data_IF_194767757054
#
_entry.id   IF_194767757054
#
_cell.length_a   1.000
_cell.length_b   1.000
_cell.length_c   1.000
_cell.angle_alpha   90.00
_cell.angle_beta   90.00
_cell.angle_gamma   90.00
#
_symmetry.space_group_name_H-M   'P 1'
#
loop_
_entity.id
_entity.type
_entity.pdbx_description
1 polymer ?
#
# COMPACT_ATOMS: atom_id res chain seq x y z
N UNK A 1 -4.00 4.50 -4.23
CA UNK A 1 -3.21 3.60 -4.51
C UNK A 1 -3.94 2.49 -4.73
N UNK A 2 -3.31 1.72 -5.97
CA UNK A 2 -4.00 0.46 -6.54
C UNK A 2 -2.88 -0.81 -5.89
N UNK A 3 -3.51 -1.64 -5.64
CA UNK A 3 -2.65 -3.15 -5.61
C UNK A 3 -3.32 -4.47 -6.32
N UNK A 4 -2.30 -5.45 -6.68
CA UNK A 4 -2.35 -6.69 -7.17
C UNK A 4 -1.70 -7.26 -6.61
N UNK A 5 -2.61 -8.64 -6.08
CA UNK A 5 -1.79 -9.50 -5.85
C UNK A 5 -1.73 -10.12 -6.89
N UNK A 6 -0.95 -10.96 -7.50
CA UNK A 6 -0.43 -12.05 -8.52
C UNK A 6 0.50 -13.00 -8.22
N UNK A 7 0.20 -13.94 -9.19
CA UNK A 7 0.75 -15.75 -9.01
C UNK A 7 1.92 -15.63 -9.99
N UNK A 8 1.90 -14.81 -11.21
CA UNK A 8 2.51 -15.43 -12.33
C UNK A 8 3.38 -14.48 -12.41
N UNK A 9 4.93 -14.54 -11.79
CA UNK A 9 5.85 -13.98 -11.44
C UNK A 9 7.00 -14.10 -12.46
N UNK A 10 6.99 -15.26 -12.87
CA UNK A 10 7.74 -15.55 -14.49
C UNK A 10 7.44 -14.99 -15.12
N UNK A 11 6.05 -14.94 -15.80
CA UNK A 11 5.61 -13.64 -16.80
C UNK A 11 6.18 -12.13 -16.82
N UNK A 12 6.40 -11.67 -15.39
CA UNK A 12 6.62 -10.58 -15.23
C UNK A 12 7.86 -10.19 -15.52
N UNK A 13 8.90 -11.32 -14.89
CA UNK A 13 9.95 -11.17 -15.06
C UNK A 13 10.53 -11.12 -16.65
N UNK A 14 9.80 -11.87 -17.76
CA UNK A 14 9.77 -12.01 -19.16
C UNK A 14 8.92 -10.41 -19.82
N UNK A 15 8.22 -9.97 -19.43
CA UNK A 15 7.59 -8.69 -19.76
C UNK A 15 7.13 -8.12 -18.55
N UNK A 16 7.58 -7.13 -18.35
CA UNK A 16 6.91 -6.01 -17.37
C UNK A 16 5.79 -5.36 -17.59
N UNK A 17 5.40 -5.11 -19.30
CA UNK A 17 4.59 -4.42 -19.30
C UNK A 17 3.06 -5.30 -18.82
N UNK A 18 3.10 -6.57 -18.90
CA UNK A 18 1.60 -6.95 -18.38
C UNK A 18 1.30 -6.28 -16.97
N UNK A 19 2.39 -6.02 -16.19
CA UNK A 19 1.72 -5.22 -15.06
C UNK A 19 0.86 -4.40 -15.06
N UNK A 20 0.37 -3.22 -16.23
CA UNK A 20 -0.54 -2.34 -16.49
C UNK A 20 -1.48 -3.17 -17.18
N UNK A 21 -1.09 -3.72 -17.43
CA UNK A 21 -2.51 -4.96 -18.45
C UNK A 21 -3.13 -5.19 -17.48
N UNK A 22 -2.53 -5.89 -16.63
CA UNK A 22 -3.24 -6.77 -15.46
C UNK A 22 -4.43 -5.61 -14.77
N UNK A 23 -3.55 -4.55 -14.33
CA UNK A 23 -4.23 -3.44 -13.76
C UNK A 23 -5.60 -3.21 -14.20
N UNK A 24 -5.59 -3.15 -15.90
CA UNK A 24 -6.33 -2.57 -16.65
C UNK A 24 -7.72 -4.01 -17.06
N UNK A 25 -7.24 -4.96 -16.85
CA UNK A 25 -8.14 -6.31 -16.72
C UNK A 25 -8.25 -6.95 -15.32
N UNK A 26 -8.24 -6.39 -14.23
CA UNK A 26 -8.59 -6.91 -13.16
C UNK A 26 -8.66 -5.83 -12.09
N UNK A 27 -9.81 -6.15 -11.35
CA UNK A 27 -10.48 -5.29 -10.40
C UNK A 27 -9.29 -5.13 -8.68
N UNK A 28 -8.47 -4.28 -9.03
CA UNK A 28 -7.66 -4.24 -7.76
C UNK A 28 -8.12 -3.72 -6.60
N UNK A 29 -7.50 -4.32 -5.38
CA UNK A 29 -8.04 -3.22 -3.87
C UNK A 29 -7.67 -1.73 -3.81
N UNK A 30 -8.00 -0.94 -4.29
CA UNK A 30 -7.84 0.36 -4.07
C UNK A 30 -8.10 1.17 -2.74
N UNK A 31 -7.44 1.41 -2.21
CA UNK A 31 -6.71 2.43 -0.59
C UNK A 31 -7.55 3.74 -0.74
N UNK A 32 -7.59 3.95 -1.50
CA UNK A 32 -8.64 5.94 -2.58
C UNK A 32 -7.09 6.51 -1.70
N UNK A 33 -7.79 7.70 -0.69
CA UNK A 33 -6.87 8.90 -0.43
C UNK A 33 -6.50 8.13 1.26
N UNK A 34 -6.32 7.18 1.50
CA UNK A 34 -5.96 6.83 2.67
C UNK A 34 -4.64 6.16 2.80
N UNK A 35 -3.76 5.71 1.62
CA UNK A 35 -2.64 5.40 1.84
C UNK A 35 -1.60 6.14 2.43
N UNK A 36 -1.72 7.74 2.44
CA UNK A 36 -0.38 8.12 2.58
C UNK A 36 -0.93 8.02 4.47
N UNK A 37 -1.96 8.23 4.94
CA UNK A 37 -1.95 8.42 6.13
C UNK A 37 -1.49 7.17 7.25
N UNK A 38 -2.00 5.83 5.65
CA UNK A 38 -1.58 4.43 6.79
C UNK A 38 -0.32 4.46 6.60
N UNK A 39 0.30 4.68 5.45
CA UNK A 39 1.69 4.67 5.81
C UNK A 39 2.45 5.43 6.89
N UNK A 40 1.73 6.79 7.14
CA UNK A 40 2.91 7.39 8.65
C UNK A 40 1.90 6.90 9.53
N UNK A 41 0.98 6.22 10.23
CA UNK A 41 0.69 5.46 10.90
C UNK A 41 1.10 4.58 10.80
N UNK A 42 1.71 3.37 9.89
CA UNK A 42 2.83 2.24 9.95
C UNK A 42 3.87 2.94 10.21
N UNK A 43 4.81 3.90 9.84
CA UNK A 43 5.80 4.09 9.80
C UNK A 43 6.24 5.20 10.97
N UNK A 44 5.54 6.07 11.14
CA UNK A 44 5.93 7.22 11.63
C UNK A 44 6.60 8.37 11.05
N UNK A 45 6.48 8.53 9.80
CA UNK A 45 6.98 9.22 9.06
C UNK A 45 6.16 9.18 7.64
N UNK A 46 6.76 10.40 7.21
CA UNK A 46 5.82 11.23 5.64
C UNK A 46 5.72 10.23 5.09
N UNK A 47 7.08 9.96 4.21
CA UNK A 47 7.72 9.68 3.07
C UNK A 47 9.18 8.26 3.42
N UNK A 48 9.40 8.49 4.88
CA UNK A 48 10.18 7.11 5.43
C UNK A 48 9.58 5.93 6.01
N UNK A 49 10.93 5.47 6.53
CA UNK A 49 10.56 4.22 7.00
C UNK A 49 11.72 3.07 7.28
N UNK A 50 10.99 1.62 7.38
CA UNK A 50 12.01 0.52 7.54
C UNK A 50 11.16 -1.07 6.72
N UNK A 51 11.87 -1.53 6.04
CA UNK A 51 11.04 -2.92 5.62
C UNK A 51 10.79 -3.54 7.50
N UNK A 52 9.84 -4.36 7.05
CA UNK A 52 8.91 -4.78 6.03
C UNK A 52 7.68 -3.62 6.04
N UNK A 53 7.46 -2.84 7.03
CA UNK A 53 6.00 -2.01 6.94
C UNK A 53 6.27 -0.89 5.77
N UNK A 54 7.40 -0.23 5.38
CA UNK A 54 7.59 0.56 4.25
C UNK A 54 7.32 -0.06 3.34
N UNK A 55 7.02 -1.28 2.85
CA UNK A 55 7.33 -2.28 2.10
C UNK A 55 5.44 -2.02 1.72
N UNK A 56 4.47 -1.69 2.43
CA UNK A 56 3.32 -2.16 2.37
C UNK A 56 2.62 -1.03 1.83
N UNK A 57 3.19 0.38 1.49
CA UNK A 57 2.74 1.78 0.88
C UNK A 57 3.49 1.81 -0.10
N UNK A 58 4.96 2.05 0.38
CA UNK A 58 5.74 2.88 -0.44
C UNK A 58 7.12 2.08 -0.87
N UNK A 59 6.86 1.28 -0.67
CA UNK A 59 7.96 0.51 -0.86
C UNK A 59 7.58 -0.66 -2.57
N UNK A 60 8.64 -1.44 -2.59
CA UNK A 60 8.68 -2.03 -3.58
C UNK A 60 9.59 -1.90 -4.93
N UNK A 61 10.16 -2.69 -5.67
CA UNK A 61 10.81 -2.35 -6.99
C UNK A 61 10.24 -1.55 -8.10
N UNK A 62 10.42 -0.98 -8.51
CA UNK A 62 9.83 -0.25 -9.78
C UNK A 62 9.96 -1.42 -11.27
N UNK A 63 9.29 -1.80 -11.83
CA UNK A 63 8.89 -2.38 -12.93
C UNK A 63 8.96 -1.40 -14.10
N UNK A 64 9.61 -2.01 -15.34
CA UNK A 64 9.74 -1.06 -16.44
C UNK A 64 10.19 0.10 -16.67
N UNK A 65 10.08 0.56 -17.28
CA UNK A 65 10.88 1.82 -17.14
C UNK A 65 11.27 2.74 -15.92
N UNK A 66 12.42 3.13 -15.47
CA UNK A 66 12.61 3.52 -14.21
C UNK A 66 12.45 5.36 -14.37
N UNK A 67 12.53 5.94 -15.19
CA UNK A 67 11.61 7.21 -15.80
C UNK A 67 10.96 7.36 -15.59
N UNK A 68 10.03 6.66 -15.77
CA UNK A 68 8.18 6.88 -15.65
C UNK A 68 7.81 7.54 -14.02
N UNK A 69 7.00 8.51 -14.31
CA UNK A 69 6.50 9.44 -13.56
C UNK A 69 5.98 8.15 -12.25
N UNK A 70 5.09 7.58 -12.84
CA UNK A 70 4.36 6.76 -11.74
C UNK A 70 4.53 4.69 -11.91
N UNK A 71 5.98 4.85 -11.46
CA UNK A 71 6.30 3.02 -12.13
C UNK A 71 5.10 2.19 -11.22
N UNK A 72 4.74 1.64 -11.64
CA UNK A 72 4.14 -0.20 -10.98
C UNK A 72 5.47 -0.53 -10.49
N UNK A 73 5.07 -0.52 -9.22
CA UNK A 73 6.33 -1.03 -8.58
C UNK A 73 5.87 -3.25 -7.94
N UNK A 74 7.17 -3.87 -7.57
CA UNK A 74 6.54 -5.15 -7.25
C UNK A 74 7.05 -5.21 -5.83
N UNK A 75 6.61 -5.67 -4.98
CA UNK A 75 6.70 -6.15 -3.95
C UNK A 75 6.98 -8.14 -3.81
N UNK A 76 8.10 -8.87 -3.57
CA UNK A 76 8.30 -9.96 -3.92
C UNK A 76 7.88 -10.95 -2.71
N UNK A 77 7.02 -12.30 -3.27
CA UNK A 77 6.54 -12.85 -2.46
C UNK A 77 7.34 -13.20 -0.78
N UNK A 78 8.66 -13.03 -0.41
CA UNK A 78 9.39 -13.28 0.68
C UNK A 78 8.80 -11.93 1.24
N UNK A 79 9.10 -10.67 0.81
CA UNK A 79 8.55 -9.43 1.64
C UNK A 79 7.04 -9.37 1.54
N UNK A 80 6.47 -9.72 0.82
CA UNK A 80 4.77 -9.58 1.33
C UNK A 80 4.54 -10.85 2.31
N UNK A 81 5.26 -11.85 2.81
CA UNK A 81 5.00 -12.47 4.08
C UNK A 81 6.02 -11.59 4.89
N UNK A 82 6.82 -10.84 4.92
CA UNK A 82 7.47 -10.22 5.84
C UNK A 82 6.61 -8.78 6.28
N UNK A 83 5.98 -8.76 5.41
CA UNK A 83 5.09 -7.32 5.46
C UNK A 83 3.24 -7.91 6.25
N UNK A 84 2.93 -9.07 5.86
CA UNK A 84 1.77 -9.79 6.48
C UNK A 84 2.05 -10.25 7.90
N UNK A 85 3.15 -10.58 8.50
CA UNK A 85 3.80 -10.53 9.59
C UNK A 85 3.57 -9.74 10.70
N UNK A 86 4.49 -8.75 9.95
CA UNK A 86 4.36 -7.18 10.82
C UNK A 86 3.61 -6.16 11.10
N UNK A 87 2.16 -6.52 10.02
CA UNK A 87 1.23 -5.32 10.23
C UNK A 87 0.60 -5.40 11.39
N UNK A 88 0.35 -4.74 12.58
CA UNK A 88 -0.25 -4.56 13.74
C UNK A 88 -1.93 -4.81 13.85
N UNK A 89 -2.05 -5.24 15.08
CA UNK A 89 -3.30 -5.19 15.18
C UNK A 89 -3.89 -3.42 14.85
N UNK A 90 -5.48 -3.59 14.31
CA UNK A 90 -6.05 -2.26 13.79
C UNK A 90 -6.06 -1.11 15.31
N UNK A 91 -6.03 -1.84 16.67
CA UNK A 91 -6.14 -1.31 18.05
C UNK A 91 -4.81 -0.48 17.87
N UNK A 92 -3.78 -0.80 17.62
CA UNK A 92 -2.34 -0.66 17.72
C UNK A 92 -2.28 0.83 17.06
N UNK A 93 -2.94 1.18 15.87
CA UNK A 93 -2.81 1.87 15.09
C UNK A 93 -3.80 3.17 15.34
N UNK A 94 -4.69 3.26 16.14
CA UNK A 94 -5.88 4.21 16.56
C UNK A 94 -5.55 4.68 17.33
N UNK A 95 -4.56 4.55 18.33
CA UNK A 95 -3.71 6.34 19.24
C UNK A 95 -2.91 6.46 18.40
N UNK A 96 -2.50 5.94 17.21
CA UNK A 96 -1.15 7.11 16.58
C UNK A 96 -1.50 7.87 15.71
N UNK A 97 -3.80 7.77 15.63
CA UNK A 97 -3.67 8.94 14.39
C UNK A 97 -4.47 10.11 15.38
N UNK A 98 -3.82 11.10 15.78
CA UNK A 98 -3.92 12.54 15.89
C UNK A 98 -3.96 13.39 14.98
N UNK A 99 -4.70 14.14 15.00
CA UNK A 99 -4.70 15.30 14.37
C UNK A 99 -3.73 16.09 14.46
N UNK A 100 -2.54 16.37 15.31
CA UNK A 100 -1.68 16.45 15.06
C UNK A 100 -0.36 15.90 14.51
N UNK A 101 -0.50 14.86 14.47
CA UNK A 101 0.76 13.88 13.87
C UNK A 101 -0.08 14.16 12.53
N UNK A 102 -1.33 13.81 11.98
CA UNK A 102 -0.94 13.87 10.86
C UNK A 102 -0.67 15.48 10.27
N UNK A 103 -1.11 16.45 10.93
CA UNK A 103 -0.52 17.93 10.53
C UNK A 103 0.80 17.88 10.58
N UNK A 104 1.65 17.49 11.42
CA UNK A 104 3.40 17.10 11.52
C UNK A 104 3.99 16.99 10.62
N UNK A 105 3.19 15.45 9.65
CA UNK A 105 3.82 15.22 8.87
C UNK A 105 3.30 15.81 7.88
N UNK A 106 2.46 15.97 7.16
CA UNK A 106 1.49 16.54 5.82
C UNK A 106 1.18 15.55 4.77
N UNK A 107 0.16 15.00 5.95
CA UNK A 107 -0.25 13.78 5.73
C UNK A 107 -1.16 14.14 4.09
N UNK A 108 -1.01 13.04 3.07
CA UNK A 108 -1.31 13.58 1.83
C UNK A 108 -2.94 12.75 1.74
N UNK A 109 -3.73 13.09 0.82
CA UNK A 109 -3.80 14.88 0.21
C UNK A 109 -4.34 15.78 1.88
N UNK A 110 -4.15 17.12 1.63
CA UNK A 110 -4.13 18.28 2.78
C UNK A 110 -6.23 18.20 3.55
N UNK A 111 -5.95 17.85 4.87
CA UNK A 111 -6.96 18.41 5.21
C UNK A 111 -7.98 17.42 5.43
N UNK A 112 -7.62 16.43 4.71
CA UNK A 112 -9.01 15.59 4.40
C UNK A 112 -9.18 14.86 5.55
N UNK A 113 -8.22 14.37 6.45
CA UNK A 113 -8.01 13.74 7.44
C UNK A 113 -8.69 14.66 8.81
N UNK A 114 -9.21 15.78 8.45
CA UNK A 114 -9.70 16.37 9.46
C UNK A 114 -11.36 16.34 9.66
N UNK A 115 -12.11 15.99 8.45
CA UNK A 115 -13.05 14.95 8.34
C UNK A 115 -13.79 14.38 9.60
N UNK A 116 -14.77 14.87 10.19
CA UNK A 116 -15.66 13.72 11.04
C UNK A 116 -15.56 12.11 10.74
N UNK A 117 -15.07 11.80 11.55
CA UNK A 117 -15.75 10.11 11.20
C UNK A 117 -14.33 9.78 10.12
N UNK A 118 -13.08 10.02 9.73
CA UNK A 118 -12.11 10.03 8.78
C UNK A 118 -11.60 8.61 9.30
N UNK A 119 -11.56 8.39 10.40
CA UNK A 119 -10.68 7.41 11.12
C UNK A 119 -11.51 5.67 10.61
N UNK A 120 -12.82 5.78 11.50
CA UNK A 120 -13.80 4.52 11.50
C UNK A 120 -14.12 4.42 9.88
N UNK A 121 -14.69 5.63 9.08
CA UNK A 121 -15.55 5.51 8.14
C UNK A 121 -14.39 4.97 6.71
N UNK A 122 -12.90 5.93 7.08
CA UNK A 122 -11.90 5.57 5.74
C UNK A 122 -10.87 5.08 6.28
N UNK A 123 -10.30 5.43 7.40
CA UNK A 123 -8.86 4.61 7.19
C UNK A 123 -8.84 3.27 7.88
N UNK A 124 -9.60 2.74 8.90
CA UNK A 124 -10.19 1.47 9.09
C UNK A 124 -10.31 0.54 8.24
N UNK A 125 -11.32 1.34 7.60
CA UNK A 125 -11.36 0.25 6.12
C UNK A 125 -10.60 -0.16 5.47
N UNK A 126 -10.11 0.84 5.07
CA UNK A 126 -8.94 0.53 4.33
C UNK A 126 -7.94 0.08 4.67
N UNK A 127 -7.29 0.03 6.00
CA UNK A 127 -6.48 -0.66 6.62
C UNK A 127 -6.83 -2.14 6.77
N UNK A 128 -8.07 -2.64 6.85
CA UNK A 128 -8.99 -3.99 6.68
C UNK A 128 -8.66 -4.52 5.46
N UNK A 129 -8.58 -3.67 4.49
CA UNK A 129 -8.61 -4.31 2.85
C UNK A 129 -7.05 -4.19 3.02
N UNK A 130 -5.99 -3.84 3.52
CA UNK A 130 -4.74 -3.58 3.43
C UNK A 130 -4.12 -4.72 3.61
N UNK A 131 -4.35 -5.23 4.87
CA UNK A 131 -4.29 -6.59 5.56
C UNK A 131 -4.40 -7.90 5.26
N UNK A 132 -6.10 -7.73 4.82
CA UNK A 132 -6.74 -9.00 3.68
C UNK A 132 -5.76 -9.01 2.62
N UNK A 133 -5.44 -8.25 1.64
CA UNK A 133 -4.39 -8.01 0.56
C UNK A 133 -3.41 -9.20 1.05
N UNK A 134 -2.85 -8.61 2.03
CA UNK A 134 -1.02 -8.81 2.30
C UNK A 134 -1.15 -10.48 2.88
N UNK A 135 -2.06 -10.62 3.81
CA UNK A 135 -2.19 -11.97 4.36
C UNK A 135 -2.71 -12.84 3.07
N UNK A 136 -3.19 -12.60 2.60
CA UNK A 136 -4.28 -13.82 1.68
C UNK A 136 -2.95 -14.14 0.51
N UNK A 137 -2.25 -12.69 0.20
CA UNK A 137 -1.18 -13.13 -1.01
C UNK A 137 0.25 -14.07 -0.36
N UNK A 138 -0.03 -13.74 0.84
CA UNK A 138 1.49 -14.17 1.39
C UNK A 138 0.82 -15.63 1.99
N UNK A 139 -0.41 -16.05 2.40
CA UNK A 139 -0.57 -17.56 2.02
C UNK A 139 -0.68 -18.44 0.69
N UNK A 140 -0.95 -17.61 -0.20
CA UNK A 140 -0.73 -18.08 -1.30
C UNK A 140 0.38 -18.44 -2.10
N UNK A 141 1.40 -17.40 -1.58
CA UNK A 141 2.72 -17.31 -2.10
C UNK A 141 2.99 -16.32 -3.13
N UNK A 142 2.18 -15.93 -3.28
CA UNK A 142 2.20 -14.38 -4.18
C UNK A 142 2.30 -13.18 -4.01
N UNK A 143 3.20 -12.71 -5.00
CA UNK A 143 3.31 -11.39 -5.12
C UNK A 143 2.59 -10.13 -5.27
N UNK A 144 3.17 -8.82 -4.81
CA UNK A 144 2.17 -7.42 -4.80
C UNK A 144 2.22 -6.74 -5.24
N UNK A 145 1.94 -6.04 -6.57
CA UNK A 145 1.97 -4.94 -7.38
C UNK A 145 1.14 -3.65 -6.74
N UNK A 146 2.01 -2.56 -6.90
CA UNK A 146 1.29 -1.06 -6.30
C UNK A 146 1.40 -0.30 -7.23
N UNK A 147 0.47 0.64 -7.44
CA UNK A 147 0.71 1.74 -8.27
C UNK A 147 -0.36 2.59 -7.85
N UNK A 148 -0.16 3.82 -7.90
CA UNK A 148 -1.19 5.16 -7.92
C UNK A 148 -1.41 5.45 -8.91
N UNK A 149 -2.96 5.54 -9.02
CA UNK A 149 -3.97 5.84 -9.60
C UNK A 149 -3.99 7.18 -9.77
N UNK A 150 -3.82 8.11 -11.13
CA UNK A 150 -4.15 9.39 -11.26
C UNK A 150 -5.47 10.09 -11.57
N UNK A 151 -5.68 10.68 -10.29
CA UNK A 151 -7.31 11.17 -10.71
C UNK A 151 -7.57 12.14 -11.73
#
# INVERSE_FOLDING_TARGET
MLYLSVSDIDALERDPDLAAQWFADREPVDLGHAWHALHVLLNGSAWGGSPPLFDAVLGGVPLGDPTSYEPIRYVGPAEVEAVAEALPPAEQLVPRFTHKAMKLTEAYPDGWWDEPDVLTERLLPAYHDLVLLFTDAAAAGEAVLITLERD
#
